data_IF_384071540138
#
_entry.id   IF_384071540138
#
_cell.length_a   1.000
_cell.length_b   1.000
_cell.length_c   1.000
_cell.angle_alpha   90.00
_cell.angle_beta   90.00
_cell.angle_gamma   90.00
#
_symmetry.space_group_name_H-M   'P 1'
#
loop_
_entity.id
_entity.type
_entity.pdbx_description
1 polymer ?
#
# COMPACT_ATOMS: atom_id res chain seq x y z
N UNK A 1 -2.13 25.89 -8.91
CA UNK A 1 -2.02 25.70 -7.40
C UNK A 1 -1.84 26.69 -6.81
N UNK A 2 -2.61 27.64 -6.20
CA UNK A 2 -2.06 28.27 -4.84
C UNK A 2 -1.64 27.72 -3.62
N UNK A 3 -0.83 28.56 -3.22
CA UNK A 3 0.12 28.03 -1.95
C UNK A 3 -0.58 27.31 -0.86
N UNK A 4 -1.89 27.91 -0.82
CA UNK A 4 -2.86 26.90 0.33
C UNK A 4 -3.36 26.02 0.19
N UNK A 5 -3.62 25.76 -1.19
CA UNK A 5 -4.52 24.65 -1.66
C UNK A 5 -3.34 23.63 -1.78
N UNK A 6 -1.67 23.91 -1.96
CA UNK A 6 -0.89 22.77 -1.92
C UNK A 6 -0.71 22.48 -0.47
N UNK A 7 -0.71 23.32 0.39
CA UNK A 7 -0.38 22.70 2.03
C UNK A 7 -1.36 21.77 2.68
N UNK A 8 -2.96 22.24 2.05
CA UNK A 8 -3.99 21.51 2.27
C UNK A 8 -3.93 20.00 1.44
N UNK A 9 -3.47 19.89 0.55
CA UNK A 9 -3.62 18.72 -0.34
C UNK A 9 -2.39 18.03 0.33
N UNK A 10 -1.27 18.39 0.78
CA UNK A 10 -0.14 17.66 1.05
C UNK A 10 -0.37 17.35 2.69
N UNK A 11 -1.02 18.25 3.59
CA UNK A 11 -1.36 18.22 4.69
C UNK A 11 -2.01 16.76 4.91
N UNK A 12 -3.39 16.67 3.71
CA UNK A 12 -4.27 15.62 4.39
C UNK A 12 -3.71 14.30 3.40
N UNK A 13 -2.64 14.51 2.49
CA UNK A 13 -2.24 13.19 1.74
C UNK A 13 -1.00 12.61 2.94
N UNK A 14 -0.62 13.24 4.14
CA UNK A 14 0.41 12.63 4.58
C UNK A 14 -0.82 12.39 5.78
N UNK A 15 -1.78 12.90 6.57
CA UNK A 15 -2.53 12.51 7.24
C UNK A 15 -3.36 10.96 7.06
N UNK A 16 -3.64 11.03 5.83
CA UNK A 16 -4.85 9.59 5.23
C UNK A 16 -3.52 8.53 5.11
N UNK A 17 -2.29 8.66 4.61
CA UNK A 17 -1.28 8.06 4.28
C UNK A 17 -1.19 7.11 5.64
N UNK A 18 -0.80 8.08 6.97
CA UNK A 18 -0.53 7.25 7.98
C UNK A 18 -1.54 6.64 8.95
N UNK A 19 -2.62 6.83 8.02
CA UNK A 19 -4.06 6.12 9.02
C UNK A 19 -3.79 4.04 8.85
N UNK A 20 -3.92 3.54 9.35
CA UNK A 20 -3.59 2.53 9.92
C UNK A 20 -4.27 1.69 8.33
N UNK A 21 -3.38 1.16 8.03
CA UNK A 21 -4.71 0.32 6.36
C UNK A 21 -4.05 -1.11 6.18
N UNK A 22 -4.70 -1.67 5.53
CA UNK A 22 -3.86 -2.74 4.62
C UNK A 22 -2.55 -2.69 4.13
N UNK A 23 -2.40 -1.78 3.42
CA UNK A 23 -1.49 -0.98 2.69
C UNK A 23 -0.20 -1.07 3.88
N UNK A 24 -0.27 -0.06 4.73
CA UNK A 24 0.46 -0.19 6.28
C UNK A 24 0.64 -1.57 6.69
N UNK A 25 -0.06 -2.53 6.92
CA UNK A 25 0.05 -3.93 7.07
C UNK A 25 0.99 -4.42 6.39
N UNK A 26 0.41 -4.71 5.02
CA UNK A 26 1.81 -5.24 4.08
C UNK A 26 3.09 -4.53 4.27
N UNK A 27 3.19 -3.36 4.35
CA UNK A 27 4.37 -2.94 4.19
C UNK A 27 5.40 -3.10 5.55
N UNK A 28 4.77 -3.23 6.85
CA UNK A 28 4.95 -3.79 7.83
C UNK A 28 5.73 -4.93 7.87
N UNK A 29 4.80 -5.87 7.43
CA UNK A 29 5.04 -7.05 7.70
C UNK A 29 6.24 -7.16 6.52
N UNK A 30 6.01 -7.33 5.30
CA UNK A 30 7.60 -7.37 4.60
C UNK A 30 8.69 -6.90 4.81
N UNK A 31 8.77 -5.72 5.63
CA UNK A 31 9.67 -5.39 6.64
C UNK A 31 10.45 -5.82 7.70
N UNK A 32 9.14 -6.59 8.57
CA UNK A 32 9.79 -7.32 9.51
C UNK A 32 9.84 -8.53 9.47
N UNK A 33 9.35 -9.00 8.20
CA UNK A 33 10.10 -10.89 7.47
C UNK A 33 10.92 -10.64 6.84
N UNK A 34 10.86 -9.93 5.45
CA UNK A 34 11.88 -9.75 4.50
C UNK A 34 13.33 -8.47 4.46
N UNK A 35 12.79 -7.85 5.29
CA UNK A 35 14.10 -6.46 6.01
C UNK A 35 13.37 -5.47 4.89
N UNK A 36 13.90 -4.16 5.46
CA UNK A 36 13.42 -2.41 5.16
C UNK A 36 13.72 -3.07 3.67
N UNK A 37 14.44 -3.38 2.67
CA UNK A 37 14.41 -3.33 1.36
C UNK A 37 13.16 -3.27 0.53
N UNK A 38 12.43 -5.09 1.31
CA UNK A 38 11.13 -5.33 0.64
C UNK A 38 10.18 -4.78 1.00
N UNK A 39 10.20 -3.80 2.46
CA UNK A 39 9.32 -2.57 2.87
C UNK A 39 9.53 -1.92 1.88
N UNK A 40 10.36 -1.07 1.82
CA UNK A 40 10.66 0.14 0.22
C UNK A 40 10.02 -0.47 -1.02
N UNK A 41 10.19 -2.09 -1.32
CA UNK A 41 9.58 -2.32 -2.64
C UNK A 41 7.93 -2.29 -2.66
N UNK A 42 7.44 -3.13 -1.48
CA UNK A 42 6.02 -2.82 -1.38
C UNK A 42 5.66 -1.20 -1.48
N UNK A 43 6.37 -0.52 -0.64
CA UNK A 43 5.94 1.15 -0.61
C UNK A 43 5.82 1.71 -2.26
N UNK A 44 6.97 1.52 -2.87
CA UNK A 44 7.19 1.93 -4.04
C UNK A 44 6.08 1.22 -4.84
N UNK A 45 5.61 -0.03 -5.22
CA UNK A 45 4.57 -0.88 -5.65
C UNK A 45 2.97 0.12 -5.23
N UNK A 46 3.26 -0.02 -4.07
CA UNK A 46 1.51 0.93 -4.06
C UNK A 46 1.68 2.13 -4.21
N UNK A 47 3.13 2.95 -3.93
CA UNK A 47 2.81 4.35 -4.91
C UNK A 47 2.72 4.38 -6.45
N UNK A 48 3.57 3.34 -7.11
CA UNK A 48 2.96 3.21 -8.66
C UNK A 48 1.67 2.91 -8.63
N UNK A 49 0.66 2.06 -8.17
CA UNK A 49 -0.32 1.95 -7.77
C UNK A 49 -1.50 2.95 -8.01
N UNK A 50 -0.99 3.74 -6.78
CA UNK A 50 -1.88 5.21 -6.60
C UNK A 50 -1.39 6.03 -7.78
N UNK A 51 -0.44 6.03 -8.90
CA UNK A 51 0.01 6.83 -9.59
C UNK A 51 -0.82 6.80 -11.22
N UNK A 52 -0.87 5.51 -10.76
CA UNK A 52 -2.28 4.89 -12.14
C UNK A 52 -3.41 5.62 -12.01
N UNK A 53 -4.27 5.29 -11.12
CA UNK A 53 -5.55 5.85 -10.10
C UNK A 53 -5.47 7.70 -10.48
N UNK A 54 -4.12 8.15 -10.17
CA UNK A 54 -3.90 9.38 -10.38
C UNK A 54 -3.91 10.01 -12.25
N UNK A 55 -3.11 8.97 -12.51
CA UNK A 55 -3.10 9.16 -14.14
C UNK A 55 -4.81 8.49 -14.83
N UNK A 56 -5.73 8.43 -14.48
CA UNK A 56 -6.87 7.91 -15.00
C UNK A 56 -7.71 8.76 -14.33
N UNK A 57 -7.29 9.47 -12.80
CA UNK A 57 -8.38 10.56 -12.85
C UNK A 57 -8.08 12.18 -13.53
N UNK A 58 -6.51 11.91 -13.81
CA UNK A 58 -6.49 12.94 -14.89
C UNK A 58 -6.67 13.25 -16.08
N UNK A 59 -6.65 11.84 -17.03
CA UNK A 59 -7.52 11.58 -18.04
C UNK A 59 -8.77 11.77 -18.26
N UNK A 60 -9.74 12.10 -17.02
CA UNK A 60 -10.69 12.18 -17.38
C UNK A 60 -11.68 10.59 -17.27
N UNK A 61 -11.47 9.98 -16.80
CA UNK A 61 -11.92 8.65 -17.14
C UNK A 61 -12.66 7.96 -16.10
N UNK A 62 -13.49 9.34 -15.51
CA UNK A 62 -14.82 8.72 -14.50
C UNK A 62 -16.05 7.93 -15.23
N UNK A 63 -15.81 7.82 -16.72
CA UNK A 63 -16.32 7.09 -17.73
C UNK A 63 -15.86 5.95 -17.91
N UNK A 64 -14.40 5.48 -18.02
CA UNK A 64 -14.16 4.07 -17.80
C UNK A 64 -14.12 3.60 -16.86
N UNK A 65 -14.16 4.04 -15.76
CA UNK A 65 -14.01 3.67 -14.20
C UNK A 65 -15.29 2.85 -14.06
N UNK A 66 -16.69 3.26 -14.72
CA UNK A 66 -17.74 2.79 -14.55
C UNK A 66 -17.66 1.77 -15.49
N UNK A 67 -17.08 1.66 -16.76
CA UNK A 67 -17.12 0.14 -17.69
C UNK A 67 -15.91 -0.81 -17.52
N UNK A 68 -15.01 -0.55 -16.74
CA UNK A 68 -13.99 -1.20 -16.00
C UNK A 68 -14.24 -1.85 -14.99
N UNK A 69 -15.50 -1.30 -14.43
CA UNK A 69 -15.94 -2.43 -13.07
C UNK A 69 -15.57 -4.07 -12.76
N UNK A 70 -15.95 -4.87 -13.88
CA UNK A 70 -15.78 -5.91 -14.09
C UNK A 70 -14.16 -6.55 -13.94
N UNK A 71 -13.25 -5.28 -14.18
CA UNK A 71 -11.86 -5.66 -14.25
C UNK A 71 -11.28 -5.26 -13.39
N UNK A 72 -11.92 -4.15 -12.15
CA UNK A 72 -11.51 -3.66 -10.88
C UNK A 72 -12.11 -4.88 -10.28
N UNK A 73 -13.21 -5.45 -10.39
CA UNK A 73 -13.42 -6.92 -9.34
C UNK A 73 -12.76 -8.01 -9.35
N UNK A 74 -12.29 -8.09 -10.43
CA UNK A 74 -11.29 -9.23 -11.12
C UNK A 74 -10.25 -9.27 -10.28
N UNK A 75 -9.32 -7.31 -10.44
CA UNK A 75 -8.17 -7.56 -9.24
C UNK A 75 -8.21 -7.24 -7.47
N UNK A 76 -9.27 -6.47 -7.57
CA UNK A 76 -10.11 -7.04 -6.23
C UNK A 76 -9.73 -8.08 -5.57
N UNK A 77 -10.49 -9.17 -6.23
CA UNK A 77 -10.63 -10.66 -5.63
C UNK A 77 -9.45 -11.09 -5.68
N UNK A 78 -8.09 -10.92 -6.41
CA UNK A 78 -7.23 -11.23 -6.73
C UNK A 78 -6.12 -10.91 -5.48
N UNK A 79 -6.02 -9.26 -5.60
CA UNK A 79 -5.29 -8.76 -4.40
C UNK A 79 -5.97 -8.99 -3.07
N UNK A 80 -7.33 -9.24 -2.77
CA UNK A 80 -7.85 -9.92 -1.34
C UNK A 80 -7.36 -11.43 -1.38
N UNK A 81 -7.59 -12.27 -2.34
CA UNK A 81 -7.16 -13.54 -2.09
C UNK A 81 -5.23 -13.62 -1.54
N UNK A 82 -4.61 -12.67 -2.50
CA UNK A 82 -3.46 -12.89 -1.95
C UNK A 82 -2.99 -12.16 -0.81
N UNK A 83 -3.44 -11.43 -0.51
CA UNK A 83 -3.88 -11.01 1.36
C UNK A 83 -4.31 -12.41 2.31
N UNK A 84 -4.89 -12.90 1.94
CA UNK A 84 -5.56 -14.13 2.96
C UNK A 84 -4.51 -15.00 2.53
N UNK A 85 -4.03 -15.43 1.31
CA UNK A 85 -2.73 -15.92 1.31
C UNK A 85 -1.32 -15.87 1.98
N UNK A 86 -1.11 -14.58 1.68
CA UNK A 86 -0.08 -14.37 2.78
C UNK A 86 -0.35 -14.06 3.87
N UNK A 87 -1.57 -13.86 4.93
CA UNK A 87 -1.53 -13.88 6.11
C UNK A 87 -1.80 -15.35 7.19
N UNK A 88 -2.35 -15.63 6.09
CA UNK A 88 -2.52 -17.71 6.03
C UNK A 88 -1.14 -17.86 6.44
N UNK A 89 -0.34 -17.60 5.46
CA UNK A 89 1.33 -18.08 5.74
C UNK A 89 2.16 -17.73 6.61
N UNK A 90 1.86 -16.49 7.29
CA UNK A 90 2.08 -15.48 8.60
C UNK A 90 1.92 -16.54 9.54
N UNK A 91 0.73 -16.94 9.65
CA UNK A 91 -0.05 -17.65 10.86
C UNK A 91 0.39 -19.10 10.83
N UNK A 92 0.93 -19.98 9.74
CA UNK A 92 0.92 -21.04 9.68
C UNK A 92 2.67 -21.29 9.79
N UNK A 93 3.06 -20.34 9.20
CA UNK A 93 5.12 -20.65 10.00
C UNK A 93 5.15 -21.38 11.26
N UNK A 94 5.74 -22.12 11.24
CA UNK A 94 6.10 -22.62 12.37
C UNK A 94 7.68 -22.45 12.86
N UNK A 95 8.34 -21.87 11.93
CA UNK A 95 9.63 -21.39 12.31
C UNK A 95 9.78 -19.90 13.07
N UNK A 96 10.43 -20.12 14.40
CA UNK A 96 10.54 -19.15 15.36
C UNK A 96 11.65 -18.23 14.25
N UNK A 97 11.85 -16.66 14.63
CA UNK A 97 12.77 -16.34 14.01
C UNK A 97 14.20 -16.52 14.19
N UNK A 98 14.72 -17.99 13.10
CA UNK A 98 15.96 -18.11 13.04
C UNK A 98 16.19 -17.29 11.99
N UNK A 99 16.97 -16.32 12.58
CA UNK A 99 17.93 -15.14 11.83
C UNK A 99 18.88 -16.19 11.31
N UNK A 100 18.61 -17.46 10.71
CA UNK A 100 19.83 -17.74 9.54
C UNK A 100 19.43 -16.76 8.43
N UNK A 101 20.62 -16.13 8.04
CA UNK A 101 21.13 -15.70 6.93
C UNK A 101 21.23 -16.97 6.12
N UNK A 102 20.70 -17.74 5.62
CA UNK A 102 20.69 -18.54 4.51
C UNK A 102 19.68 -17.84 3.74
N UNK A 103 20.60 -18.19 2.31
CA UNK A 103 20.87 -17.41 1.05
C UNK A 103 19.69 -18.17 0.30
N UNK A 104 18.28 -18.87 0.48
CA UNK A 104 17.37 -19.70 -0.02
C UNK A 104 15.94 -19.55 0.43
N UNK A 105 15.74 -18.13 0.46
CA UNK A 105 14.26 -17.40 -0.32
C UNK A 105 15.06 -16.42 -0.27
N UNK A 106 15.15 -15.97 -1.28
CA UNK A 106 14.73 -14.93 -2.50
C UNK A 106 13.86 -14.22 -2.19
N UNK A 107 13.38 -13.58 -1.43
CA UNK A 107 12.39 -12.97 -1.60
C UNK A 107 12.61 -11.76 -2.14
N UNK A 108 11.78 -12.13 -3.63
CA UNK A 108 11.83 -11.46 -4.78
C UNK A 108 11.74 -9.74 -4.83
N UNK A 109 12.37 -8.79 -4.72
CA UNK A 109 11.92 -7.83 -4.87
C UNK A 109 10.85 -7.23 -5.56
N UNK A 110 10.84 -7.73 -6.60
CA UNK A 110 9.72 -7.39 -7.47
C UNK A 110 8.63 -8.33 -6.94
N UNK A 111 8.73 -9.12 -6.43
CA UNK A 111 6.86 -9.82 -5.41
C UNK A 111 6.70 -8.78 -4.62
N UNK A 112 7.64 -8.67 -3.96
CA UNK A 112 6.87 -7.65 -2.56
C UNK A 112 6.97 -6.08 -3.63
N UNK A 113 7.25 -5.81 -4.58
CA UNK A 113 6.75 -4.54 -5.58
C UNK A 113 5.07 -4.83 -5.94
N UNK A 114 5.35 -5.59 -6.85
CA UNK A 114 3.92 -6.65 -6.79
C UNK A 114 2.95 -6.63 -6.19
N UNK A 115 3.45 -7.26 -4.93
CA UNK A 115 2.37 -6.90 -4.07
C UNK A 115 1.66 -6.08 -3.23
N UNK A 116 2.66 -5.20 -3.89
CA UNK A 116 2.25 -3.38 -3.08
C UNK A 116 1.15 -2.85 -3.98
N UNK A 117 1.51 -3.39 -5.64
CA UNK A 117 0.72 -2.98 -6.41
C UNK A 117 -0.43 -3.30 -6.40
N UNK A 118 -0.68 -4.46 -6.79
CA UNK A 118 -1.79 -5.19 -6.63
C UNK A 118 -2.77 -4.93 -6.25
N UNK A 119 -2.01 -4.85 -4.31
CA UNK A 119 -3.17 -3.96 -3.06
C UNK A 119 -3.71 -3.39 -4.00
N UNK A 120 -2.95 -2.21 -3.87
CA UNK A 120 -2.96 -0.69 -4.18
C UNK A 120 -4.48 -0.59 -5.14
N UNK A 121 -3.95 -1.49 -6.52
CA UNK A 121 -4.96 -1.48 -7.54
C UNK A 121 -6.47 -2.20 -7.58
N UNK A 122 -6.01 -3.21 -6.49
CA UNK A 122 -7.45 -3.86 -6.04
C UNK A 122 -8.27 -2.77 -4.75
N UNK A 123 -7.67 -1.96 -4.41
CA UNK A 123 -8.66 -1.12 -2.98
C UNK A 123 -9.60 -0.18 -3.87
N UNK A 124 -10.58 -0.64 -3.59
CA UNK A 124 -11.29 0.42 -4.65
C UNK A 124 -11.79 1.55 -3.76
N UNK A 125 -11.30 1.29 -2.39
CA UNK A 125 -11.35 2.67 -1.46
C UNK A 125 -10.64 4.17 -2.13
N UNK A 126 -9.22 3.70 -2.59
CA UNK A 126 -8.10 4.65 -3.49
C UNK A 126 -9.29 4.86 -4.64
N UNK A 127 -9.57 3.98 -5.38
CA UNK A 127 -10.56 4.52 -7.03
C UNK A 127 -11.60 5.20 -6.55
N UNK A 128 -12.05 4.63 -5.68
CA UNK A 128 -13.18 6.35 -5.10
C UNK A 128 -12.90 7.09 -4.24
N UNK A 129 -11.55 7.11 -3.94
CA UNK A 129 -11.30 8.51 -2.91
C UNK A 129 -10.31 9.18 -4.24
N UNK A 130 -9.60 8.94 -5.30
CA UNK A 130 -9.60 9.31 -6.39
C UNK A 130 -10.32 9.58 -7.31
N UNK A 131 -11.60 8.97 -7.18
CA UNK A 131 -11.79 9.43 -8.38
C UNK A 131 -13.27 10.93 -7.62
N UNK A 132 -13.23 10.85 -6.44
CA UNK A 132 -14.55 12.00 -5.59
C UNK A 132 -13.54 13.23 -5.13
N UNK A 133 -12.17 13.00 -4.54
CA UNK A 133 -11.25 13.92 -4.29
C UNK A 133 -10.95 14.77 -4.98
N UNK A 134 -10.07 13.69 -5.82
CA UNK A 134 -9.61 14.48 -7.29
C UNK A 134 -9.95 15.90 -7.73
N UNK A 135 -11.39 15.64 -8.52
CA UNK A 135 -11.91 16.57 -9.05
C UNK A 135 -12.58 18.02 -7.99
N UNK A 136 -12.64 17.35 -6.72
CA UNK A 136 -13.01 18.69 -5.47
C UNK A 136 -12.05 19.48 -4.99
N UNK A 137 -10.36 18.97 -5.31
CA UNK A 137 -8.81 19.47 -5.26
C UNK A 137 -8.65 20.43 -5.82
N UNK A 138 -8.60 19.37 -7.40
CA UNK A 138 -8.04 19.88 -8.46
C UNK A 138 -8.99 20.72 -9.79
N UNK A 139 -8.87 21.96 -10.17
CA UNK A 139 -9.78 22.24 -11.22
C UNK A 139 -9.04 21.19 -12.52
N UNK A 140 -10.02 20.52 -12.86
CA UNK A 140 -9.37 19.97 -14.52
C UNK A 140 -9.30 20.54 -15.49
N UNK A 141 -10.08 21.64 -15.26
CA UNK A 141 -10.06 22.21 -16.83
C UNK A 141 -9.20 23.48 -16.79
N UNK A 142 -8.25 23.49 -15.65
CA UNK A 142 -6.91 24.44 -15.81
C UNK A 142 -6.03 24.00 -15.91
N UNK A 143 -5.82 22.59 -15.49
CA UNK A 143 -5.25 22.05 -15.05
C UNK A 143 -3.80 21.87 -15.93
N UNK A 144 -2.70 22.10 -15.62
CA UNK A 144 -1.51 22.61 -16.76
C UNK A 144 -0.54 21.43 -16.33
N UNK A 145 0.72 21.08 -17.60
CA UNK A 145 1.19 20.17 -17.18
C UNK A 145 2.95 20.14 -15.38
N UNK A 146 2.72 21.43 -15.29
CA UNK A 146 3.14 21.67 -14.15
C UNK A 146 2.48 20.86 -12.62
N UNK A 147 1.18 21.55 -12.49
CA UNK A 147 0.07 20.84 -11.92
C UNK A 147 -0.15 19.32 -11.46
N UNK A 148 0.02 18.58 -12.25
CA UNK A 148 0.58 17.05 -12.92
C UNK A 148 1.40 16.37 -11.99
N UNK A 149 2.54 17.57 -12.74
CA UNK A 149 4.08 17.21 -11.30
C UNK A 149 3.63 17.38 -10.22
N UNK A 150 3.63 18.28 -9.92
CA UNK A 150 3.20 18.47 -8.81
C UNK A 150 2.42 17.71 -7.83
N UNK A 151 1.30 17.32 -8.21
CA UNK A 151 0.52 16.09 -7.58
C UNK A 151 1.26 14.58 -7.84
N UNK A 152 2.00 14.32 -8.77
CA UNK A 152 2.83 13.27 -8.80
C UNK A 152 3.50 12.88 -7.28
N UNK A 153 5.07 14.08 -7.90
CA UNK A 153 5.79 14.22 -6.57
C UNK A 153 4.97 14.61 -5.14
N UNK A 154 3.96 14.94 -4.92
CA UNK A 154 3.27 14.75 -3.57
C UNK A 154 2.80 13.76 -3.49
N UNK A 155 2.77 13.16 -3.83
CA UNK A 155 2.20 11.52 -3.56
C UNK A 155 3.27 10.54 -3.62
N UNK A 156 4.45 11.15 -4.36
CA UNK A 156 5.50 10.11 -4.50
C UNK A 156 5.90 10.19 -2.68
N UNK A 157 6.35 11.73 -2.57
CA UNK A 157 6.58 12.20 -1.09
C UNK A 157 6.12 11.80 0.30
N UNK A 158 4.64 12.12 -0.19
CA UNK A 158 3.82 12.18 1.18
C UNK A 158 3.50 10.22 1.45
N UNK A 159 2.98 9.70 0.48
CA UNK A 159 2.45 8.36 0.59
C UNK A 159 4.01 7.66 0.88
N UNK A 160 4.81 7.28 -0.05
CA UNK A 160 5.95 6.80 -0.21
C UNK A 160 6.99 7.14 1.24
N UNK A 161 7.29 8.53 1.91
CA UNK A 161 7.39 9.01 2.87
C UNK A 161 7.08 8.24 4.18
N UNK A 162 5.68 8.28 4.05
CA UNK A 162 4.96 7.61 5.15
C UNK A 162 5.56 6.00 5.26
N UNK A 163 5.59 5.57 3.92
CA UNK A 163 5.06 3.86 4.02
C UNK A 163 6.78 3.40 4.11
N UNK A 164 7.71 4.63 3.83
CA UNK A 164 9.45 4.34 4.40
C UNK A 164 9.27 4.64 5.95
N UNK A 165 8.67 5.39 6.43
CA UNK A 165 8.90 5.65 8.22
C UNK A 165 7.90 4.24 8.72
N UNK A 166 7.31 3.71 8.13
CA UNK A 166 6.40 2.65 8.70
C UNK A 166 7.43 1.16 8.43
N UNK A 167 8.05 1.21 7.56
CA UNK A 167 9.03 0.02 6.98
C UNK A 167 10.22 0.24 7.84
N UNK A 168 10.74 1.32 8.02
CA UNK A 168 11.86 1.63 9.12
C UNK A 168 12.22 0.88 10.47
N UNK A 169 10.67 1.64 11.35
CA UNK A 169 10.73 1.27 12.41
C UNK A 169 10.12 -0.01 12.45
N UNK A 170 9.46 -0.56 11.24
CA UNK A 170 8.94 -2.41 11.48
C UNK A 170 10.18 -3.11 11.49
N UNK A 171 11.16 -2.84 10.67
CA UNK A 171 12.82 -3.64 10.81
C UNK A 171 13.33 -3.04 11.98
N UNK A 172 13.15 -1.81 12.95
CA UNK A 172 13.95 -1.52 14.00
C UNK A 172 13.28 -2.33 14.92
N UNK A 173 12.03 -2.41 15.35
CA UNK A 173 10.90 -3.26 15.98
C UNK A 173 11.50 -4.94 16.00
N UNK A 174 11.55 -5.33 14.86
CA UNK A 174 11.72 -6.93 14.98
C UNK A 174 13.31 -6.69 15.48
N UNK A 175 14.38 -6.13 14.93
CA UNK A 175 16.01 -6.22 15.36
C UNK A 175 15.83 -6.45 16.99
N UNK A 176 15.11 -5.17 17.98
CA UNK A 176 14.66 -4.80 19.15
C UNK A 176 13.84 -6.29 19.62
N UNK A 177 12.92 -6.81 19.20
CA UNK A 177 12.24 -7.65 19.65
C UNK A 177 13.18 -9.37 19.67
N UNK A 178 13.96 -9.51 20.60
CA UNK A 178 14.98 -10.71 20.45
C UNK A 178 13.76 -11.99 21.23
N UNK A 179 12.57 -11.78 21.92
CA UNK A 179 12.08 -12.78 22.53
C UNK A 179 11.44 -13.99 21.55
N UNK A 180 11.19 -15.36 21.47
CA UNK A 180 10.80 -15.96 20.37
C UNK A 180 9.28 -15.74 20.39
N UNK A 181 8.52 -15.77 21.37
CA UNK A 181 7.19 -15.37 21.69
C UNK A 181 6.77 -14.26 21.55
N UNK A 182 7.63 -12.93 21.72
CA UNK A 182 6.95 -11.95 20.87
C UNK A 182 7.09 -11.60 19.70
N UNK A 183 7.75 -12.20 19.20
CA UNK A 183 7.97 -12.30 17.55
C UNK A 183 7.03 -13.45 16.85
N UNK A 184 6.59 -14.41 17.44
CA UNK A 184 5.60 -15.39 17.04
C UNK A 184 3.84 -14.24 17.37
N UNK A 185 3.86 -13.39 18.45
CA UNK A 185 2.70 -12.34 18.87
C UNK A 185 2.40 -11.76 17.47
N UNK A 186 3.89 -10.72 17.17
CA UNK A 186 3.45 -9.46 16.37
C UNK A 186 3.35 -10.42 14.51
N UNK A 187 4.08 -11.93 14.31
CA UNK A 187 3.53 -12.77 13.31
C UNK A 187 2.15 -13.06 12.86
N UNK A 188 2.07 -13.38 14.00
CA UNK A 188 0.52 -13.69 14.26
C UNK A 188 -0.65 -12.20 13.88
N UNK A 189 -0.25 -11.36 15.08
CA UNK A 189 -1.06 -10.36 14.72
C UNK A 189 -1.45 -9.79 13.18
N UNK A 190 0.09 -9.67 12.71
CA UNK A 190 -0.12 -9.09 11.00
C UNK A 190 -0.33 -10.11 10.41
N UNK A 191 -0.32 -11.40 10.21
CA UNK A 191 -1.45 -12.44 9.45
C UNK A 191 -2.61 -12.28 9.58
N UNK A 192 -3.10 -12.25 10.99
CA UNK A 192 -4.52 -12.02 10.96
C UNK A 192 -5.13 -10.67 10.80
N UNK A 193 -4.15 -9.38 10.92
CA UNK A 193 -4.33 -8.24 9.90
C UNK A 193 -4.33 -8.50 8.98
N UNK A 194 -3.73 -8.77 7.49
CA UNK A 194 -4.29 -9.29 6.27
C UNK A 194 -4.97 -10.03 6.17
N UNK A 195 -5.58 -11.30 6.54
CA UNK A 195 -6.62 -12.18 6.18
C UNK A 195 -8.06 -11.06 6.74
N UNK A 196 -8.18 -9.89 7.81
CA UNK A 196 -8.91 -9.82 8.07
C UNK A 196 -9.12 -8.69 7.15
N UNK A 197 -7.69 -7.62 6.40
CA UNK A 197 -7.83 -6.59 5.24
C UNK A 197 -8.05 -7.66 3.96
N UNK A 198 -7.50 -8.77 3.93
CA UNK A 198 -7.90 -9.20 2.55
C UNK A 198 -9.73 -9.63 2.16
N UNK A 199 -10.35 -10.37 3.34
CA UNK A 199 -11.75 -10.52 3.57
C UNK A 199 -12.54 -9.57 3.65
N UNK A 200 -12.14 -8.53 4.41
CA UNK A 200 -12.83 -7.33 4.23
C UNK A 200 -12.76 -7.06 2.74
N UNK A 201 -11.46 -6.41 1.86
CA UNK A 201 -11.43 -5.97 0.38
C UNK A 201 -12.16 -7.06 0.01
N UNK A 202 -12.02 -8.19 -0.05
CA UNK A 202 -13.18 -9.14 -1.21
C UNK A 202 -14.73 -8.43 -0.69
N UNK A 203 -15.42 -8.56 0.45
CA UNK A 203 -16.29 -8.54 0.65
C UNK A 203 -17.22 -7.13 0.57
N UNK A 204 -15.94 -6.35 0.75
CA UNK A 204 -16.87 -4.77 0.57
C UNK A 204 -17.61 -4.44 -0.53
N UNK A 205 -18.68 -4.06 -0.68
CA UNK A 205 -19.44 -4.11 -1.70
C UNK A 205 -19.24 -2.43 -1.76
#
# INVERSE_FOLDING_TARGET
MDYLNFVYFFTTMIALAALPSTSVALVVTRSATAGFRNGLAVASGIVAGDLVFVCLALLGLSALAQQLGSVFTLIKIMGGLYLIWLGIGLIRTKQTFEFKVNNQRRTNFLESFLSGFALTLGDLKAIFFYASLFPAIVDLKTLGSSEAITIVLTTIVTVGGVKAVYAYFAEQLVKRVKSPKAQKAGRVAAGTAMVCGGTYLIFKQ
#
